data_IF_135517673996
#
_entry.id   IF_135517673996
#
_cell.length_a   1.000
_cell.length_b   1.000
_cell.length_c   1.000
_cell.angle_alpha   90.00
_cell.angle_beta   90.00
_cell.angle_gamma   90.00
#
_symmetry.space_group_name_H-M   'P 1'
#
loop_
_entity.id
_entity.type
_entity.pdbx_description
1 polymer ?
#
# COMPACT_ATOMS: atom_id res chain seq x y z
N UNK A 1 7.65 -18.86 -9.41
CA UNK A 1 8.83 -18.47 -9.15
C UNK A 1 8.69 -16.16 -9.16
N UNK A 2 7.95 -15.86 -10.27
CA UNK A 2 7.84 -14.68 -10.09
C UNK A 2 7.43 -13.76 -9.09
N UNK A 3 6.35 -14.04 -8.78
CA UNK A 3 5.44 -13.73 -7.27
C UNK A 3 6.95 -14.16 -6.18
N UNK A 4 7.64 -14.87 -5.91
CA UNK A 4 8.72 -15.53 -5.62
C UNK A 4 9.59 -14.25 -4.90
N UNK A 5 10.51 -13.79 -6.52
CA UNK A 5 11.59 -12.84 -6.52
C UNK A 5 11.10 -11.58 -6.34
N UNK A 6 9.79 -11.17 -6.80
CA UNK A 6 8.92 -10.09 -5.90
C UNK A 6 9.04 -9.88 -4.66
N UNK A 7 8.35 -10.88 -3.85
CA UNK A 7 8.32 -11.16 -2.03
C UNK A 7 9.90 -10.97 -2.03
N UNK A 8 10.95 -11.25 -2.45
CA UNK A 8 12.59 -11.35 -1.88
C UNK A 8 12.84 -10.15 -1.99
N UNK A 9 12.36 -9.02 -2.59
CA UNK A 9 13.01 -7.22 -2.91
C UNK A 9 11.78 -6.78 -2.26
N UNK A 10 12.43 -6.16 -0.81
CA UNK A 10 11.91 -4.97 0.06
C UNK A 10 11.75 -3.90 -0.69
N UNK A 11 10.13 -3.74 -0.84
CA UNK A 11 9.54 -2.19 -1.41
C UNK A 11 8.71 -1.45 -0.68
N UNK A 12 8.81 -0.65 0.46
CA UNK A 12 7.95 0.03 0.99
C UNK A 12 7.73 1.07 0.08
N UNK A 13 6.87 1.88 0.54
CA UNK A 13 6.57 3.40 -0.26
C UNK A 13 7.92 4.12 -0.39
N UNK A 14 7.84 4.79 -1.47
CA UNK A 14 9.43 5.08 -1.95
C UNK A 14 10.49 4.51 -2.01
N UNK A 15 10.86 3.48 -1.78
CA UNK A 15 11.47 2.61 -2.10
C UNK A 15 11.63 1.30 -3.11
N UNK A 16 10.48 1.42 -4.36
CA UNK A 16 10.10 0.41 -5.01
C UNK A 16 10.97 -0.34 -6.35
N UNK A 17 11.94 1.44 -6.45
CA UNK A 17 12.66 0.88 -7.97
C UNK A 17 12.90 -0.84 -8.13
N UNK A 18 13.71 -1.36 -7.41
CA UNK A 18 14.23 -2.80 -7.42
C UNK A 18 13.22 -3.36 -7.29
N UNK A 19 11.87 -3.74 -7.39
CA UNK A 19 10.50 -4.17 -7.86
C UNK A 19 10.05 -4.19 -8.99
N UNK A 20 10.18 -2.65 -9.08
CA UNK A 20 9.71 -2.41 -10.46
C UNK A 20 10.48 -2.55 -11.92
N UNK A 21 11.98 -2.95 -11.48
CA UNK A 21 12.56 -2.77 -12.58
C UNK A 21 12.88 -4.81 -12.70
N UNK A 22 12.68 -5.58 -11.49
CA UNK A 22 12.03 -7.11 -11.91
C UNK A 22 10.85 -7.25 -12.37
N UNK A 23 10.17 -6.66 -12.31
CA UNK A 23 8.53 -6.58 -12.86
C UNK A 23 8.27 -5.88 -14.42
N UNK A 24 9.22 -4.90 -15.06
CA UNK A 24 9.99 -4.86 -16.04
C UNK A 24 10.64 -5.83 -16.69
N UNK A 25 11.50 -6.53 -16.31
CA UNK A 25 11.95 -7.72 -16.97
C UNK A 25 11.57 -8.63 -16.95
N UNK A 26 10.34 -9.17 -16.46
CA UNK A 26 9.45 -10.23 -16.32
C UNK A 26 8.07 -9.58 -17.72
N UNK A 27 7.77 -8.34 -17.53
CA UNK A 27 6.87 -7.75 -19.00
C UNK A 27 7.75 -8.08 -20.50
N UNK A 28 9.13 -7.74 -20.64
CA UNK A 28 9.28 -8.02 -21.30
C UNK A 28 9.94 -9.18 -21.86
N UNK A 29 10.43 -9.96 -20.94
CA UNK A 29 10.68 -11.55 -20.80
C UNK A 29 9.12 -12.48 -21.51
N UNK A 30 7.79 -11.62 -21.17
CA UNK A 30 6.67 -12.94 -21.39
C UNK A 30 5.99 -12.17 -22.75
N UNK A 31 6.98 -11.02 -22.89
CA UNK A 31 6.82 -10.65 -24.35
C UNK A 31 5.38 -9.14 -24.88
N UNK A 32 5.43 -8.78 -23.58
CA UNK A 32 4.45 -7.29 -24.02
C UNK A 32 4.91 -6.31 -24.98
N UNK A 33 4.21 -5.57 -25.57
CA UNK A 33 4.86 -4.85 -26.46
C UNK A 33 5.57 -3.27 -26.82
N UNK A 34 5.15 -2.98 -25.26
CA UNK A 34 5.93 -2.31 -24.79
C UNK A 34 5.31 -1.66 -23.44
N UNK A 35 6.77 -1.43 -22.48
CA UNK A 35 7.07 -1.79 -21.46
C UNK A 35 7.67 -0.20 -21.12
N UNK A 36 7.48 0.54 -19.73
CA UNK A 36 7.85 2.32 -19.68
C UNK A 36 7.95 1.82 -18.41
N UNK A 37 8.32 2.90 -17.47
CA UNK A 37 8.60 3.36 -16.66
C UNK A 37 8.33 5.10 -16.61
N UNK A 38 7.29 5.74 -15.33
CA UNK A 38 7.55 6.87 -15.31
C UNK A 38 7.56 7.46 -14.56
N UNK A 39 8.10 8.89 -14.99
CA UNK A 39 8.37 9.40 -13.87
C UNK A 39 8.16 9.76 -12.65
N UNK A 40 7.25 8.73 -12.25
CA UNK A 40 6.82 8.80 -10.86
C UNK A 40 6.79 7.62 -10.48
N UNK A 41 7.94 6.62 -11.20
CA UNK A 41 8.29 5.62 -10.90
C UNK A 41 7.24 3.97 -11.01
N UNK A 42 5.75 4.17 -11.54
CA UNK A 42 4.68 3.67 -11.82
C UNK A 42 5.23 2.77 -13.33
N UNK A 43 5.17 1.06 -13.26
CA UNK A 43 5.47 0.68 -14.14
C UNK A 43 4.30 0.47 -15.30
N UNK A 44 4.59 0.30 -16.69
CA UNK A 44 3.61 0.45 -17.66
C UNK A 44 3.65 -0.50 -18.76
N UNK A 45 2.49 -1.41 -18.82
CA UNK A 45 3.26 -2.48 -19.71
C UNK A 45 2.24 -2.47 -20.51
N UNK A 46 2.07 -3.06 -21.77
CA UNK A 46 1.07 -2.31 -23.04
C UNK A 46 0.97 -3.91 -23.31
N UNK A 47 -0.19 -4.37 -23.99
CA UNK A 47 -0.34 -5.71 -24.78
C UNK A 47 -1.42 -5.06 -25.98
N UNK A 48 -1.27 -5.23 -27.52
CA UNK A 48 -2.12 -4.60 -28.09
C UNK A 48 -2.21 -3.35 -28.50
N UNK A 49 -3.14 -2.98 -29.78
CA UNK A 49 -2.73 -1.85 -30.32
C UNK A 49 -4.28 -1.44 -30.77
N UNK A 50 -5.42 -1.65 -30.17
CA UNK A 50 -6.73 -1.45 -30.13
C UNK A 50 -6.84 0.43 -30.15
N UNK A 51 -8.51 0.65 -30.30
CA UNK A 51 -8.51 1.84 -29.97
C UNK A 51 -9.21 2.51 -28.31
N UNK A 52 -9.58 1.14 -27.92
CA UNK A 52 -10.23 0.89 -26.09
C UNK A 52 -9.47 0.37 -25.74
N UNK A 53 -9.24 1.80 -24.67
CA UNK A 53 -7.83 1.30 -23.28
C UNK A 53 -8.67 0.98 -22.38
N UNK A 54 -8.05 -0.23 -21.64
CA UNK A 54 -8.39 -1.15 -20.47
C UNK A 54 -7.31 -1.24 -19.67
N UNK A 55 -7.06 -1.13 -18.60
CA UNK A 55 -6.09 -1.42 -17.61
C UNK A 55 -6.54 -2.35 -16.34
N UNK A 56 -5.67 -3.04 -16.24
CA UNK A 56 -5.23 -3.67 -15.16
C UNK A 56 -4.04 -3.64 -14.10
N UNK A 57 -4.63 -3.13 -12.84
CA UNK A 57 -3.82 -2.44 -11.95
C UNK A 57 -3.07 -3.52 -10.83
N UNK A 58 -2.26 -2.92 -10.38
CA UNK A 58 -1.75 -3.80 -8.88
C UNK A 58 -0.64 -2.43 -8.71
N UNK A 59 -0.97 -2.84 -7.04
CA UNK A 59 0.51 -1.70 -6.64
C UNK A 59 1.53 -2.53 -5.88
N UNK A 60 2.50 -2.10 -5.79
CA UNK A 60 3.80 -3.12 -5.88
C UNK A 60 4.66 -2.64 -4.88
N UNK A 61 4.12 -1.08 -3.87
CA UNK A 61 4.97 -1.05 -2.36
C UNK A 61 3.82 -1.94 -1.44
N UNK A 62 4.91 -2.36 -0.60
CA UNK A 62 4.02 -2.95 0.58
C UNK A 62 4.53 -2.53 1.80
N UNK A 63 3.76 -2.42 2.92
CA UNK A 63 4.07 -1.54 4.29
C UNK A 63 4.76 -2.50 4.97
N UNK A 64 5.64 -2.00 5.82
CA UNK A 64 6.96 -2.65 6.35
C UNK A 64 6.47 -3.82 7.09
N UNK A 65 7.29 -4.86 7.40
CA UNK A 65 7.25 -6.17 8.33
C UNK A 65 6.82 -6.32 9.82
N UNK A 66 7.14 -5.09 10.41
CA UNK A 66 7.28 -5.10 11.84
C UNK A 66 7.49 -5.67 12.53
N UNK A 67 7.36 -6.19 13.51
CA UNK A 67 7.77 -6.75 14.51
C UNK A 67 8.03 -8.03 13.80
N UNK A 68 9.08 -9.11 13.49
CA UNK A 68 10.29 -9.96 13.45
C UNK A 68 9.89 -11.00 13.54
N UNK A 69 9.03 -10.74 15.68
CA UNK A 69 8.69 -12.06 16.46
C UNK A 69 7.50 -12.46 15.76
N UNK A 70 6.46 -11.66 15.26
CA UNK A 70 5.27 -12.47 15.05
C UNK A 70 5.33 -12.96 13.94
N UNK A 71 6.26 -13.10 12.73
CA UNK A 71 6.32 -14.06 11.60
C UNK A 71 6.71 -15.53 12.13
N UNK A 72 6.60 -16.45 11.52
CA UNK A 72 6.99 -17.94 11.87
C UNK A 72 8.11 -18.20 11.21
N UNK A 73 8.12 -17.21 9.96
CA UNK A 73 9.25 -17.73 8.93
C UNK A 73 9.93 -16.32 8.12
N UNK A 74 10.63 -15.98 7.76
CA UNK A 74 11.06 -14.74 6.67
C UNK A 74 10.47 -14.28 5.91
N UNK A 75 10.10 -13.12 6.26
CA UNK A 75 9.03 -12.51 5.13
C UNK A 75 9.39 -12.13 3.90
N UNK A 76 10.79 -12.20 3.95
CA UNK A 76 11.17 -11.41 2.51
C UNK A 76 11.80 -12.85 1.78
N UNK A 77 12.07 -13.50 2.53
CA UNK A 77 12.42 -15.23 1.93
C UNK A 77 11.02 -15.73 1.63
N UNK A 78 10.13 -15.33 2.29
CA UNK A 78 8.59 -16.48 1.93
C UNK A 78 8.72 -17.95 2.29
N UNK A 79 7.72 -18.64 2.06
CA UNK A 79 7.57 -19.95 2.29
C UNK A 79 6.75 -20.28 1.23
N UNK A 80 6.91 -21.38 0.79
CA UNK A 80 6.42 -22.05 -0.45
C UNK A 80 5.87 -23.35 -0.37
N UNK A 81 4.73 -23.78 -0.34
CA UNK A 81 4.25 -25.39 -0.29
C UNK A 81 3.29 -25.72 -1.56
N UNK A 82 2.82 -26.89 -1.57
CA UNK A 82 1.96 -27.06 -2.76
C UNK A 82 0.59 -26.19 -2.87
N UNK A 83 0.11 -25.36 -1.70
CA UNK A 83 -0.96 -25.21 -2.12
C UNK A 83 -1.10 -23.61 -1.50
N UNK A 84 0.31 -23.20 -1.09
CA UNK A 84 0.41 -21.55 -0.67
C UNK A 84 1.49 -20.89 -0.76
N UNK A 85 1.72 -20.14 -1.39
CA UNK A 85 2.97 -19.10 -1.32
C UNK A 85 2.80 -17.77 -0.06
N UNK A 86 3.53 -17.27 0.31
CA UNK A 86 4.00 -16.78 1.59
C UNK A 86 4.70 -15.88 1.58
N UNK A 87 4.78 -14.43 2.43
CA UNK A 87 5.40 -13.86 2.32
C UNK A 87 5.03 -11.80 2.38
N UNK A 88 5.69 -10.99 2.73
CA UNK A 88 5.12 -9.48 2.52
C UNK A 88 4.42 -9.45 1.10
N UNK A 89 3.96 -8.50 0.47
CA UNK A 89 3.15 -8.63 -0.29
C UNK A 89 2.51 -9.85 -1.17
N UNK A 90 2.80 -11.08 -0.70
CA UNK A 90 2.09 -12.33 -1.06
C UNK A 90 0.69 -11.93 -1.33
N UNK A 91 -0.22 -11.33 -0.69
CA UNK A 91 -1.66 -11.08 -1.02
C UNK A 91 -1.96 -9.77 -1.66
N UNK A 92 -0.78 -8.99 -0.89
CA UNK A 92 -0.95 -7.25 -1.14
C UNK A 92 -0.03 -6.93 -1.39
N UNK A 93 0.15 -6.45 -2.65
CA UNK A 93 -0.87 -6.87 -3.66
C UNK A 93 0.01 -7.43 -4.90
N UNK A 94 1.25 -8.01 -4.73
CA UNK A 94 2.49 -8.90 -5.83
C UNK A 94 1.41 -9.85 -6.24
N UNK A 95 1.20 -10.47 -5.51
CA UNK A 95 0.11 -11.82 -6.16
C UNK A 95 -0.87 -11.58 -7.16
N UNK A 96 -1.26 -10.43 -7.28
CA UNK A 96 -2.16 -9.59 -8.36
C UNK A 96 -1.62 -9.09 -9.48
N UNK A 97 -0.20 -8.93 -9.38
CA UNK A 97 0.89 -8.01 -10.58
C UNK A 97 1.16 -9.47 -10.87
N UNK A 98 1.54 -10.93 -10.23
CA UNK A 98 2.19 -11.79 -10.75
C UNK A 98 1.15 -12.43 -11.80
N UNK A 99 0.15 -12.43 -11.31
CA UNK A 99 -1.72 -13.19 -11.63
C UNK A 99 -1.48 -12.29 -13.18
N UNK A 100 -2.45 -10.87 -13.26
CA UNK A 100 -2.52 -10.24 -14.23
C UNK A 100 -0.85 -10.14 -15.29
N UNK A 101 0.30 -10.17 -15.10
CA UNK A 101 0.93 -10.12 -16.25
C UNK A 101 1.36 -11.49 -17.22
N UNK A 102 1.03 -12.77 -16.31
CA UNK A 102 0.67 -13.86 -17.34
C UNK A 102 -0.88 -13.73 -17.58
N UNK A 103 -1.63 -13.71 -17.17
CA UNK A 103 -3.22 -13.16 -18.14
C UNK A 103 -3.15 -12.54 -19.46
N UNK A 104 -2.40 -11.23 -19.11
CA UNK A 104 -1.52 -10.79 -20.40
C UNK A 104 -1.59 -11.20 -21.36
N UNK A 105 -0.35 -12.09 -21.31
CA UNK A 105 0.60 -12.88 -21.67
C UNK A 105 -0.77 -13.83 -22.68
N UNK A 106 -1.44 -14.17 -22.10
CA UNK A 106 -2.11 -15.26 -22.29
C UNK A 106 -3.53 -15.02 -23.00
N UNK A 107 -3.85 -13.29 -23.11
CA UNK A 107 -4.51 -12.72 -23.76
C UNK A 107 -4.34 -12.80 -25.35
N UNK A 108 -2.42 -11.91 -25.09
CA UNK A 108 -1.88 -11.85 -26.27
C UNK A 108 -1.12 -13.22 -27.27
N UNK A 109 -1.11 -14.51 -26.28
CA UNK A 109 -0.92 -15.59 -27.07
C UNK A 109 -2.45 -16.61 -27.54
N UNK A 110 -3.55 -16.12 -27.29
CA UNK A 110 -4.84 -16.36 -28.12
C UNK A 110 -5.18 -14.94 -28.68
N UNK A 111 -4.61 -14.24 -28.67
CA UNK A 111 -5.13 -13.22 -29.87
C UNK A 111 -6.13 -12.25 -29.71
N UNK A 112 -6.89 -12.18 -28.36
CA UNK A 112 -7.83 -11.96 -27.39
C UNK A 112 -7.68 -10.05 -27.45
N UNK A 113 -7.22 -9.95 -27.76
CA UNK A 113 -6.64 -8.01 -27.50
C UNK A 113 -7.64 -7.28 -28.78
N UNK A 114 -7.39 -7.91 -30.00
CA UNK A 114 -8.52 -7.21 -31.30
C UNK A 114 -8.73 -5.62 -31.13
N UNK A 115 -9.57 -5.30 -30.63
CA UNK A 115 -9.95 -3.90 -30.60
C UNK A 115 -9.73 -3.41 -29.29
N UNK A 116 -8.76 -3.62 -28.35
CA UNK A 116 -8.47 -3.39 -27.17
C UNK A 116 -6.71 -3.31 -27.14
N UNK A 117 -6.19 -2.15 -26.55
CA UNK A 117 -4.88 -1.81 -25.62
C UNK A 117 -5.37 -2.70 -24.32
N UNK A 118 -4.77 -3.60 -23.86
CA UNK A 118 -4.71 -3.78 -22.38
C UNK A 118 -3.32 -3.08 -21.99
N UNK A 119 -3.90 -2.32 -20.93
CA UNK A 119 -2.91 -1.74 -20.10
C UNK A 119 -2.34 -2.37 -18.30
N UNK A 120 -0.93 -2.99 -18.21
CA UNK A 120 -1.09 -3.73 -16.90
C UNK A 120 -0.15 -2.78 -16.11
N UNK A 121 -0.92 -1.67 -15.15
CA UNK A 121 0.02 -0.59 -13.80
C UNK A 121 0.76 -1.24 -12.97
N UNK A 122 1.36 -1.27 -12.72
CA UNK A 122 2.21 -1.63 -11.51
C UNK A 122 2.42 -0.50 -10.52
N UNK A 123 1.74 -0.34 -10.22
CA UNK A 123 1.59 1.27 -9.62
C UNK A 123 2.37 1.43 -8.22
N UNK A 124 2.53 2.73 -7.56
CA UNK A 124 3.82 2.98 -6.13
C UNK A 124 2.98 3.94 -5.39
N UNK A 125 3.35 3.98 -4.14
CA UNK A 125 2.85 4.69 -3.40
C UNK A 125 1.70 4.33 -3.10
N UNK A 126 0.70 3.55 -3.74
CA UNK A 126 -0.51 2.93 -2.78
C UNK A 126 -0.81 3.10 -1.14
N UNK A 127 0.19 2.58 -0.39
CA UNK A 127 -0.07 2.12 1.06
C UNK A 127 0.11 3.26 1.64
N UNK A 128 0.86 4.53 1.18
CA UNK A 128 0.93 5.72 1.92
C UNK A 128 0.25 6.67 1.26
N UNK A 129 -0.33 7.06 0.20
CA UNK A 129 -0.96 7.69 -0.36
C UNK A 129 -2.16 7.50 -1.26
N UNK A 130 -2.98 6.25 -1.18
CA UNK A 130 -3.84 5.85 -1.73
C UNK A 130 -3.74 5.99 -3.26
N UNK A 131 -4.66 6.76 -3.99
CA UNK A 131 -4.93 6.90 -5.07
C UNK A 131 -3.84 7.93 -6.13
N UNK A 132 -2.74 8.85 -5.45
CA UNK A 132 -1.60 9.33 -6.21
C UNK A 132 -1.20 8.91 -6.77
N UNK A 133 -0.96 7.71 -7.60
CA UNK A 133 -0.37 7.48 -8.73
C UNK A 133 -1.28 6.98 -9.97
N UNK A 134 -2.65 7.39 -9.61
CA UNK A 134 -3.73 7.14 -10.32
C UNK A 134 -3.90 8.40 -10.83
N UNK A 135 -3.84 9.64 -9.76
CA UNK A 135 -4.18 10.82 -9.98
C UNK A 135 -2.69 11.29 -10.87
N UNK A 136 -1.46 10.99 -10.86
CA UNK A 136 -0.31 11.36 -11.91
C UNK A 136 -0.62 10.68 -13.12
N UNK A 137 -1.09 9.20 -13.00
CA UNK A 137 -1.41 8.97 -14.48
C UNK A 137 -2.79 9.39 -15.22
N UNK A 138 -3.48 10.36 -14.89
CA UNK A 138 -5.14 10.86 -15.03
C UNK A 138 -4.43 12.38 -16.06
N UNK A 139 -3.58 12.82 -14.80
CA UNK A 139 -3.45 14.52 -15.00
C UNK A 139 -1.90 14.58 -15.09
N UNK A 140 -0.54 14.41 -15.03
CA UNK A 140 -0.12 14.30 -15.98
C UNK A 140 0.75 13.20 -16.97
N UNK A 141 0.25 12.07 -16.98
CA UNK A 141 0.42 10.96 -18.48
C UNK A 141 -0.45 11.28 -19.27
N UNK A 142 -1.51 11.58 -18.52
CA UNK A 142 -3.01 11.59 -19.88
C UNK A 142 -3.36 10.53 -20.29
N UNK A 143 -3.41 9.44 -19.33
CA UNK A 143 -3.65 7.85 -19.63
C UNK A 143 -4.88 8.12 -18.54
N UNK A 144 -6.52 7.28 -19.67
CA UNK A 144 -7.34 7.74 -19.65
C UNK A 144 -8.29 6.19 -20.07
N UNK A 145 -7.94 4.74 -19.23
CA UNK A 145 -8.95 3.89 -19.33
C UNK A 145 -10.47 4.18 -19.33
N UNK A 146 -10.73 2.95 -20.58
CA UNK A 146 -12.16 2.93 -20.22
C UNK A 146 -12.39 2.72 -19.04
N UNK A 147 -12.20 1.94 -18.25
CA UNK A 147 -11.92 0.96 -17.10
C UNK A 147 -10.67 0.63 -16.66
N UNK A 148 -10.87 0.33 -15.32
CA UNK A 148 -10.05 -0.17 -14.20
C UNK A 148 -9.76 -1.19 -13.34
N UNK A 149 -9.48 -2.34 -13.30
CA UNK A 149 -9.69 -3.26 -12.78
C UNK A 149 -8.18 -3.16 -11.59
N UNK A 150 -8.67 -2.85 -10.27
CA UNK A 150 -7.46 -3.39 -9.45
C UNK A 150 -7.76 -4.74 -9.00
N UNK A 151 -6.62 -5.40 -8.86
CA UNK A 151 -6.29 -7.14 -8.23
C UNK A 151 -6.08 -6.82 -7.15
N UNK A 152 -6.65 -5.68 -5.84
CA UNK A 152 -6.70 -5.75 -4.56
C UNK A 152 -7.43 -7.34 -4.05
N UNK A 153 -6.65 -7.98 -2.70
CA UNK A 153 -6.69 -9.20 -2.36
C UNK A 153 -8.73 -9.07 -1.98
N UNK A 154 -9.17 -9.49 -2.55
CA UNK A 154 -10.94 -9.65 -2.53
C UNK A 154 -11.39 -10.94 -2.23
N UNK A 155 -10.78 -11.94 -1.82
CA UNK A 155 -11.39 -13.51 -2.20
C UNK A 155 -11.60 -14.08 -3.40
N UNK A 156 -11.34 -13.11 -4.55
CA UNK A 156 -11.75 -13.49 -5.86
C UNK A 156 -13.27 -12.95 -5.98
N UNK A 157 -13.53 -12.25 -5.45
CA UNK A 157 -14.78 -11.59 -5.43
C UNK A 157 -14.56 -9.86 -6.20
N UNK A 158 -15.48 -9.83 -7.24
CA UNK A 158 -15.92 -8.19 -7.29
C UNK A 158 -16.32 -7.06 -6.29
N UNK A 159 -15.61 -6.33 -5.75
CA UNK A 159 -15.54 -5.10 -5.01
C UNK A 159 -16.22 -3.97 -5.82
N UNK A 160 -17.41 -3.79 -5.70
CA UNK A 160 -17.57 -2.44 -6.79
C UNK A 160 -17.31 -1.18 -5.75
N UNK A 161 -16.56 -0.80 -4.87
CA UNK A 161 -16.32 0.31 -4.19
C UNK A 161 -15.82 0.02 -2.85
N UNK A 162 -15.15 1.22 -2.10
CA UNK A 162 -14.02 1.11 -1.09
C UNK A 162 -14.73 2.51 -0.21
N UNK A 163 -14.16 2.62 1.10
CA UNK A 163 -14.62 3.42 1.98
C UNK A 163 -13.43 4.34 1.83
N UNK A 164 -14.08 5.10 1.92
CA UNK A 164 -12.71 6.26 2.29
C UNK A 164 -11.79 6.19 3.34
N UNK A 165 -10.83 6.75 3.34
CA UNK A 165 -9.85 6.99 4.36
C UNK A 165 -9.13 8.20 4.47
N UNK A 166 -9.17 8.96 6.37
CA UNK A 166 -8.68 10.05 6.49
C UNK A 166 -7.43 9.70 7.66
N UNK A 167 -6.74 9.87 7.00
CA UNK A 167 -5.48 10.35 8.33
C UNK A 167 -5.32 11.47 9.22
N UNK A 168 -5.16 11.71 10.90
CA UNK A 168 -5.30 12.67 11.46
C UNK A 168 -4.42 12.21 12.30
N UNK A 169 -3.73 13.68 12.52
CA UNK A 169 -2.62 13.82 13.35
C UNK A 169 -2.98 14.69 14.73
N UNK A 170 -3.14 14.04 15.85
CA UNK A 170 -3.31 14.39 16.97
C UNK A 170 -1.80 15.22 17.87
N UNK A 171 -1.28 16.25 17.92
CA UNK A 171 -0.87 16.69 19.11
C UNK A 171 -0.90 17.46 20.11
N UNK A 172 0.05 16.86 21.04
CA UNK A 172 -0.43 17.64 22.43
C UNK A 172 1.28 18.13 23.05
N UNK A 173 0.86 19.43 23.63
CA UNK A 173 2.01 19.70 24.21
C UNK A 173 2.16 19.91 25.51
N UNK A 174 2.75 19.80 26.09
CA UNK A 174 3.29 20.14 27.77
C UNK A 174 4.53 21.13 27.83
N UNK A 175 5.32 20.96 28.91
CA UNK A 175 6.21 21.76 29.23
C UNK A 175 7.09 20.59 30.10
N UNK A 176 8.46 21.06 29.45
CA UNK A 176 9.59 19.66 29.99
C UNK A 176 10.05 20.80 31.23
N UNK A 177 10.87 19.81 32.15
CA UNK A 177 11.42 20.07 33.38
C UNK A 177 12.27 18.83 33.51
N UNK A 178 13.41 19.17 34.58
CA UNK A 178 14.06 18.11 35.54
C UNK A 178 12.93 16.78 35.74
N UNK A 179 13.28 15.44 35.69
CA UNK A 179 12.58 14.28 35.83
C UNK A 179 12.37 13.84 36.99
N UNK A 180 13.49 14.28 38.23
CA UNK A 180 12.84 14.53 39.55
C UNK A 180 12.21 15.43 40.57
N UNK A 181 11.94 16.48 39.43
CA UNK A 181 10.89 17.91 39.68
C UNK A 181 9.40 17.39 39.21
N UNK A 182 8.94 16.73 38.79
CA UNK A 182 7.74 16.73 37.47
C UNK A 182 6.64 17.61 37.91
N UNK A 183 6.47 17.77 39.23
CA UNK A 183 5.50 19.19 39.53
C UNK A 183 6.07 20.30 38.60
N UNK A 184 7.05 20.56 38.18
CA UNK A 184 7.72 21.84 37.48
C UNK A 184 7.08 22.18 36.15
N UNK A 185 7.12 20.60 35.49
CA UNK A 185 6.11 20.49 34.34
C UNK A 185 4.99 20.55 34.30
N UNK A 186 4.85 19.69 32.86
CA UNK A 186 3.45 19.22 32.45
C UNK A 186 3.47 18.05 31.40
N UNK A 187 3.56 17.15 31.70
CA UNK A 187 3.65 16.18 30.91
C UNK A 187 2.86 15.58 29.72
N UNK A 188 3.19 15.98 28.40
CA UNK A 188 2.42 15.66 27.04
C UNK A 188 2.28 14.00 27.17
N UNK A 189 2.80 13.45 27.41
CA UNK A 189 2.20 11.90 27.27
C UNK A 189 1.11 11.60 28.18
N UNK A 190 1.23 11.79 29.42
CA UNK A 190 -0.12 11.32 30.60
C UNK A 190 -0.94 12.67 30.33
N UNK A 191 -1.16 13.60 29.26
CA UNK A 191 -2.32 14.39 28.59
C UNK A 191 -2.72 13.51 27.68
N UNK A 192 -1.89 12.92 26.66
CA UNK A 192 -2.61 11.88 25.49
C UNK A 192 -3.34 11.08 25.94
N UNK A 193 -2.53 9.94 27.24
CA UNK A 193 -3.63 8.54 27.23
C UNK A 193 -4.88 9.07 27.41
N UNK A 194 -5.48 9.93 27.98
CA UNK A 194 -7.20 10.11 28.43
C UNK A 194 -7.32 10.40 26.91
N UNK A 195 -7.20 10.97 25.74
CA UNK A 195 -7.06 11.10 24.33
C UNK A 195 -7.03 9.46 23.62
N UNK A 196 -6.68 8.89 24.19
CA UNK A 196 -6.16 7.29 23.43
C UNK A 196 -7.30 6.83 24.08
N UNK A 197 -7.60 6.75 24.86
CA UNK A 197 -9.10 6.08 25.73
C UNK A 197 -10.31 6.65 25.27
N UNK A 198 -10.69 8.09 24.76
CA UNK A 198 -11.41 8.33 23.98
C UNK A 198 -11.78 8.17 22.64
N UNK A 199 -10.26 8.06 21.95
CA UNK A 199 -10.17 7.32 20.59
C UNK A 199 -10.78 5.77 20.09
N UNK A 200 -10.41 5.00 21.30
CA UNK A 200 -10.82 4.10 21.49
C UNK A 200 -12.19 3.90 21.95
N UNK A 201 -12.82 4.43 22.57
CA UNK A 201 -14.55 4.79 22.99
C UNK A 201 -15.31 5.29 21.83
N UNK A 202 -14.36 6.23 20.37
CA UNK A 202 -15.11 6.63 19.36
C UNK A 202 -15.19 5.19 18.30
N UNK A 203 -13.78 4.74 17.96
CA UNK A 203 -13.98 3.61 17.19
C UNK A 203 -15.33 2.54 17.32
N UNK A 204 -15.84 2.68 18.60
CA UNK A 204 -17.59 1.77 18.71
C UNK A 204 -18.49 2.66 18.82
N UNK A 205 -18.42 3.74 18.40
CA UNK A 205 -19.46 4.69 17.86
C UNK A 205 -19.77 4.88 16.57
N UNK A 206 -18.77 4.65 15.66
CA UNK A 206 -18.51 5.18 14.22
C UNK A 206 -19.98 4.31 13.77
N UNK A 207 -20.59 5.02 12.73
CA UNK A 207 -21.48 4.39 11.96
C UNK A 207 -21.21 3.93 11.16
N UNK A 208 -22.25 2.61 10.56
CA UNK A 208 -22.46 1.92 9.86
C UNK A 208 -23.10 2.36 8.24
N UNK A 209 -22.22 2.30 6.91
CA UNK A 209 -23.29 2.46 5.98
C UNK A 209 -23.55 1.08 5.45
N UNK A 210 -24.89 1.10 4.79
CA UNK A 210 -25.71 0.10 4.18
C UNK A 210 -24.80 -0.61 2.55
N UNK A 211 -23.59 -0.17 2.02
CA UNK A 211 -22.92 -0.99 1.50
C UNK A 211 -21.42 -1.04 1.91
N UNK A 212 -21.12 -0.09 2.46
CA UNK A 212 -19.43 0.30 2.80
C UNK A 212 -19.40 -0.47 4.30
N UNK A 213 -20.30 -1.04 4.74
CA UNK A 213 -20.25 -1.51 6.31
C UNK A 213 -19.84 -0.77 7.25
N UNK A 214 -19.51 -1.07 8.15
CA UNK A 214 -18.95 0.04 9.64
C UNK A 214 -18.23 0.64 9.50
N UNK A 215 -17.73 1.89 10.03
CA UNK A 215 -16.59 2.39 10.09
C UNK A 215 -15.41 2.08 10.85
N UNK A 216 -14.45 1.85 10.61
CA UNK A 216 -13.11 1.66 11.52
C UNK A 216 -12.34 2.80 11.87
N UNK A 217 -11.58 2.97 13.06
CA UNK A 217 -10.44 3.91 13.79
C UNK A 217 -9.80 3.35 14.12
N UNK A 218 -8.47 3.28 13.64
CA UNK A 218 -6.67 2.98 14.41
C UNK A 218 -6.14 3.81 14.75
N UNK A 219 -5.37 3.58 16.04
CA UNK A 219 -3.87 4.65 16.22
C UNK A 219 -2.81 3.55 15.72
N UNK A 220 -2.54 4.45 14.77
CA UNK A 220 -1.61 3.44 14.06
C UNK A 220 0.18 3.90 15.00
N UNK A 221 0.56 5.24 15.02
CA UNK A 221 1.59 5.46 15.73
C UNK A 221 1.85 6.41 16.74
N UNK A 222 2.75 6.66 17.81
CA UNK A 222 2.50 7.35 18.33
C UNK A 222 4.24 7.88 18.39
N UNK A 223 3.92 9.31 18.27
CA UNK A 223 5.71 10.13 18.02
C UNK A 223 5.90 10.78 19.79
N UNK A 224 6.50 10.64 20.01
CA UNK A 224 7.20 11.81 20.93
C UNK A 224 8.66 12.40 20.93
N UNK A 225 8.20 13.53 21.81
CA UNK A 225 9.87 13.81 21.83
C UNK A 225 10.00 14.43 23.61
N UNK A 226 11.31 13.90 23.98
CA UNK A 226 11.52 14.80 25.12
C UNK A 226 13.25 15.23 25.12
N UNK A 227 13.47 16.25 25.61
CA UNK A 227 14.65 17.11 25.65
C UNK A 227 15.81 15.86 26.15
N UNK A 228 14.77 15.14 27.02
CA UNK A 228 16.33 13.67 27.66
C UNK A 228 15.19 12.43 28.35
N UNK A 229 15.33 11.59 28.29
CA UNK A 229 15.13 10.13 29.06
C UNK A 229 15.01 11.14 30.25
N UNK A 230 15.69 11.66 31.25
CA UNK A 230 15.79 12.28 32.40
C UNK A 230 14.84 13.26 32.46
N UNK A 231 13.92 14.23 31.72
CA UNK A 231 12.94 14.72 31.75
C UNK A 231 12.02 14.69 31.29
N UNK A 232 10.65 15.93 31.82
CA UNK A 232 9.26 15.52 31.35
C UNK A 232 9.14 15.76 29.90
N UNK A 233 8.21 14.70 29.15
CA UNK A 233 8.12 15.00 27.91
C UNK A 233 6.89 16.50 27.49
N UNK A 234 7.63 17.06 26.57
CA UNK A 234 7.07 18.18 26.50
C UNK A 234 6.13 18.48 25.08
N UNK A 235 6.34 17.37 24.43
CA UNK A 235 5.18 16.92 22.88
C UNK A 235 4.91 15.38 23.28
N UNK A 236 3.91 15.25 22.37
CA UNK A 236 3.45 13.61 21.94
C UNK A 236 2.61 14.14 21.05
N UNK A 237 2.35 13.41 19.91
CA UNK A 237 1.79 13.32 19.17
C UNK A 237 1.30 11.72 18.99
N UNK A 238 -0.23 11.34 18.04
CA UNK A 238 -0.50 10.23 17.38
C UNK A 238 -1.21 10.59 16.01
N UNK A 239 -1.07 9.19 15.07
CA UNK A 239 -2.22 9.05 14.02
C UNK A 239 -2.49 7.80 14.00
#
# INVERSE_FOLDING_TARGET
RFLRDMIAIPSESCDEKRVVLRIKEEMEKVGFDRVEIDPMGNILGYIGHGPHLVALDAHIDTVGVGNMKNWNFDPYQGMEDDELIGGRGASDQEGGMASMVYAGRIIKDLGLEDQYTLLLTGTVQEEDCDGLCWQYLIEQSNIRPEFVVSTEPTDCRIYRGQRGRMEIRVDVQGRSCHGSAPERGDNAIFKMAPILTDLQGLAQRLGDDEFLGKGTLTVSEIFFTSPSRCAVADSCAVS
#
